data_IF_099229383123
#
_entry.id   IF_099229383123
#
_cell.length_a   1.000
_cell.length_b   1.000
_cell.length_c   1.000
_cell.angle_alpha   90.00
_cell.angle_beta   90.00
_cell.angle_gamma   90.00
#
_symmetry.space_group_name_H-M   'P 1'
#
loop_
_entity.id
_entity.type
_entity.pdbx_description
1 polymer ?
#
# COMPACT_ATOMS: atom_id res chain seq x y z
N UNK A 1 5.63 29.59 -15.21
CA UNK A 1 4.30 28.64 -14.78
C UNK A 1 4.33 27.14 -14.02
N UNK A 2 4.39 27.47 -12.47
CA UNK A 2 4.39 26.39 -11.87
C UNK A 2 3.29 25.29 -11.99
N UNK A 3 3.72 24.40 -12.01
CA UNK A 3 2.83 23.25 -12.59
C UNK A 3 2.08 22.66 -11.15
N UNK A 4 1.16 23.22 -10.63
CA UNK A 4 0.50 22.16 -9.79
C UNK A 4 0.44 20.98 -10.08
N UNK A 5 1.08 20.54 -9.04
CA UNK A 5 1.25 19.00 -8.78
C UNK A 5 -0.02 18.77 -7.62
N UNK A 6 -1.48 18.32 -8.29
CA UNK A 6 -2.54 17.86 -7.76
C UNK A 6 -1.73 17.06 -6.48
N UNK A 7 -2.11 17.61 -5.12
CA UNK A 7 -1.87 16.86 -3.91
C UNK A 7 -2.77 15.83 -4.10
N UNK A 8 -1.98 14.44 -4.54
CA UNK A 8 -3.49 13.29 -3.80
C UNK A 8 -2.67 13.02 -2.94
N UNK A 9 -3.75 13.34 -1.77
CA UNK A 9 -3.43 12.72 -0.22
C UNK A 9 -3.43 11.54 0.03
N UNK A 10 -2.73 10.95 -0.67
CA UNK A 10 -2.65 8.77 -0.67
C UNK A 10 -1.36 8.87 0.38
N UNK A 11 -1.84 7.61 0.90
CA UNK A 11 -0.74 7.39 1.74
C UNK A 11 0.73 6.88 1.24
N UNK A 12 0.68 6.39 0.00
CA UNK A 12 2.39 6.59 -1.43
C UNK A 12 2.45 7.96 -1.82
N UNK A 13 3.70 8.25 -1.20
CA UNK A 13 4.31 9.66 -2.11
C UNK A 13 4.40 9.01 -3.58
N UNK A 14 3.58 10.21 -4.03
CA UNK A 14 4.07 9.56 -5.68
C UNK A 14 5.10 10.15 -6.37
N UNK A 15 6.51 10.86 -5.74
CA UNK A 15 7.30 10.99 -5.63
C UNK A 15 8.56 9.62 -5.65
N UNK A 16 7.81 8.92 -4.34
CA UNK A 16 8.48 7.28 -4.26
C UNK A 16 8.00 6.12 -5.56
N UNK A 17 6.73 6.64 -5.85
CA UNK A 17 6.38 5.71 -6.31
C UNK A 17 6.51 5.83 -8.27
N UNK A 18 7.23 7.00 -8.19
CA UNK A 18 8.05 7.16 -9.90
C UNK A 18 9.34 6.64 -9.45
N UNK A 19 10.04 6.88 -8.31
CA UNK A 19 11.35 6.26 -8.31
C UNK A 19 11.10 4.90 -8.37
N UNK A 20 10.54 4.13 -7.82
CA UNK A 20 10.69 2.85 -7.69
C UNK A 20 10.19 2.32 -9.04
N UNK A 21 9.30 3.48 -10.23
CA UNK A 21 9.15 3.33 -11.62
C UNK A 21 10.32 2.70 -12.43
N UNK A 22 10.90 3.89 -12.52
CA UNK A 22 12.17 4.02 -12.66
C UNK A 22 13.54 3.53 -12.59
N UNK A 23 13.51 2.70 -11.47
CA UNK A 23 14.41 1.85 -11.10
C UNK A 23 14.43 0.67 -12.11
N UNK A 24 13.00 0.21 -12.07
CA UNK A 24 12.90 -1.11 -12.93
C UNK A 24 12.45 -0.28 -14.31
N UNK A 25 13.20 0.61 -14.61
CA UNK A 25 13.12 1.12 -16.17
C UNK A 25 11.44 1.52 -17.15
N UNK A 26 10.16 1.54 -16.07
CA UNK A 26 9.70 1.87 -16.37
C UNK A 26 8.86 3.02 -16.56
N UNK A 27 8.22 3.56 -17.91
CA UNK A 27 7.73 4.92 -18.27
C UNK A 27 6.26 4.96 -17.82
N UNK A 28 5.67 5.41 -17.27
CA UNK A 28 4.45 5.77 -16.71
C UNK A 28 4.04 7.07 -17.45
N UNK A 29 2.59 7.58 -17.44
CA UNK A 29 2.31 8.43 -17.60
C UNK A 29 1.32 9.07 -16.13
N UNK A 30 0.61 9.94 -16.38
CA UNK A 30 -0.22 10.46 -14.96
C UNK A 30 -1.34 9.62 -14.68
N UNK A 31 -1.80 9.15 -16.12
CA UNK A 31 -3.17 8.60 -15.48
C UNK A 31 -2.81 6.88 -14.85
N UNK A 32 -1.68 6.34 -15.86
CA UNK A 32 -1.19 4.91 -14.56
C UNK A 32 -0.49 4.96 -13.18
N UNK A 33 0.02 6.09 -12.94
CA UNK A 33 0.58 6.72 -11.31
C UNK A 33 -0.42 7.08 -10.20
N UNK A 34 -1.90 7.92 -10.96
CA UNK A 34 -2.46 7.82 -10.36
C UNK A 34 -3.29 6.68 -9.77
N UNK A 35 -3.63 5.99 -10.97
CA UNK A 35 -4.43 4.66 -10.50
C UNK A 35 -3.57 3.79 -9.48
N UNK A 36 -2.54 3.38 -9.65
CA UNK A 36 -1.46 2.84 -9.12
C UNK A 36 -1.82 3.54 -7.20
N UNK A 37 -1.58 4.70 -7.29
CA UNK A 37 -1.62 5.56 -5.85
C UNK A 37 -2.95 4.77 -5.23
N UNK A 38 -4.13 4.83 -6.15
CA UNK A 38 -5.52 4.53 -5.93
C UNK A 38 -5.70 3.13 -4.86
N UNK A 39 -5.01 2.05 -6.21
CA UNK A 39 -4.97 0.41 -5.39
C UNK A 39 -4.10 0.33 -4.47
N UNK A 40 -2.65 1.21 -4.47
CA UNK A 40 -1.89 0.73 -3.26
C UNK A 40 -2.64 1.63 -1.59
N UNK A 41 -3.35 2.58 -2.14
CA UNK A 41 -4.11 3.10 -0.86
C UNK A 41 -5.20 2.09 -0.17
N UNK A 42 -6.26 1.34 -1.41
CA UNK A 42 -7.04 0.15 -1.49
C UNK A 42 -6.37 -0.47 -0.72
N UNK A 43 -5.42 -1.31 -1.30
CA UNK A 43 -4.50 -2.74 -0.48
C UNK A 43 -4.08 -2.37 0.93
N UNK A 44 -3.84 -1.32 1.45
CA UNK A 44 -3.44 -0.89 2.43
C UNK A 44 -4.29 -0.32 3.55
N UNK A 45 -5.66 -0.11 3.09
CA UNK A 45 -6.72 0.00 3.61
C UNK A 45 -7.58 -1.95 3.74
N UNK A 46 -7.29 -2.64 2.97
CA UNK A 46 -7.76 -3.62 3.30
C UNK A 46 -6.99 -4.73 4.52
N UNK A 47 -5.39 -3.91 4.44
CA UNK A 47 -4.38 -4.90 5.47
C UNK A 47 -4.47 -4.31 6.33
N UNK A 48 -5.16 -3.00 6.98
CA UNK A 48 -5.45 -2.48 8.59
C UNK A 48 -6.53 -3.07 8.75
N UNK A 49 -7.54 -3.42 7.85
CA UNK A 49 -8.84 -3.90 7.96
C UNK A 49 -8.58 -5.02 8.85
N UNK A 50 -7.98 -5.75 8.46
CA UNK A 50 -7.36 -7.37 8.76
C UNK A 50 -7.09 -7.25 10.00
N UNK A 51 -5.92 -6.57 10.28
CA UNK A 51 -4.74 -6.66 10.97
C UNK A 51 -5.85 -5.90 12.37
N UNK A 52 -6.58 -4.97 12.45
CA UNK A 52 -8.22 -5.04 13.20
C UNK A 52 -8.68 -5.78 13.52
N UNK A 53 -9.20 -6.60 12.93
CA UNK A 53 -9.91 -7.67 12.90
C UNK A 53 -9.16 -8.94 14.08
N UNK A 54 -7.92 -9.03 13.04
CA UNK A 54 -7.08 -9.95 14.11
C UNK A 54 -7.27 -9.63 15.72
N UNK A 55 -6.44 -8.60 15.72
CA UNK A 55 -6.20 -7.86 17.16
C UNK A 55 -6.98 -8.10 18.01
N UNK A 56 -8.54 -7.65 17.03
CA UNK A 56 -9.81 -7.53 18.26
C UNK A 56 -9.93 -9.13 18.99
N UNK A 57 -10.37 -10.06 17.76
CA UNK A 57 -10.47 -11.64 18.13
C UNK A 57 -9.26 -11.68 19.22
N UNK A 58 -8.37 -10.95 19.35
CA UNK A 58 -7.42 -11.47 20.71
C UNK A 58 -7.35 -10.71 21.70
N UNK A 59 -8.45 -9.96 21.86
CA UNK A 59 -8.52 -9.21 22.86
C UNK A 59 -7.97 -8.19 23.13
N UNK A 60 -6.76 -7.68 21.91
CA UNK A 60 -6.01 -6.37 22.07
C UNK A 60 -6.48 -5.16 21.36
N UNK A 61 -5.79 -4.20 21.43
CA UNK A 61 -5.76 -2.77 20.69
C UNK A 61 -4.72 -2.19 20.15
N UNK A 62 -3.61 -3.61 20.33
CA UNK A 62 -1.63 -2.84 20.21
C UNK A 62 -1.89 -3.80 19.05
N UNK A 63 -1.60 -3.36 17.84
CA UNK A 63 -0.34 -3.85 16.68
C UNK A 63 0.45 -4.44 16.84
N UNK A 64 1.06 -5.69 17.27
CA UNK A 64 2.62 -6.58 17.35
C UNK A 64 3.30 -6.47 16.37
N UNK A 65 4.42 -6.84 16.23
CA UNK A 65 5.36 -7.41 14.77
C UNK A 65 4.29 -8.52 14.35
N UNK A 66 4.15 -9.77 15.57
CA UNK A 66 3.56 -11.08 14.97
C UNK A 66 2.30 -10.91 14.30
N UNK A 67 1.29 -9.96 14.36
CA UNK A 67 0.30 -10.04 13.55
C UNK A 67 0.65 -9.37 12.22
N UNK A 68 1.47 -8.67 12.35
CA UNK A 68 2.17 -8.41 10.55
C UNK A 68 2.54 -9.75 10.17
N UNK A 69 3.17 -10.28 10.85
CA UNK A 69 3.77 -11.18 10.11
C UNK A 69 2.81 -12.51 9.97
N UNK A 70 1.96 -12.51 10.95
CA UNK A 70 1.16 -13.80 10.33
C UNK A 70 -0.52 -13.55 8.95
N UNK A 71 -0.57 -11.99 9.14
CA UNK A 71 -0.95 -11.67 7.95
C UNK A 71 -0.63 -11.99 6.27
N UNK A 72 1.02 -11.38 6.51
CA UNK A 72 1.97 -11.34 5.39
C UNK A 72 1.84 -13.25 5.00
N UNK A 73 2.44 -14.15 5.91
CA UNK A 73 2.63 -15.39 5.79
C UNK A 73 1.59 -16.06 5.65
N UNK A 74 0.21 -15.95 5.77
CA UNK A 74 -1.09 -16.01 5.07
C UNK A 74 -1.41 -15.89 3.84
N UNK A 75 -0.46 -14.88 3.35
CA UNK A 75 -0.98 -14.42 2.52
C UNK A 75 0.05 -14.63 1.16
N UNK A 76 1.08 -15.19 1.42
CA UNK A 76 2.15 -15.78 0.47
C UNK A 76 1.36 -17.17 -0.16
N UNK A 77 0.29 -17.72 0.38
CA UNK A 77 -0.38 -18.94 -0.52
C UNK A 77 -1.22 -17.89 -1.49
N UNK A 78 -1.23 -16.98 -1.41
CA UNK A 78 -1.82 -16.23 -2.60
C UNK A 78 -1.63 -15.39 -3.43
N UNK A 79 -0.21 -15.54 -3.63
CA UNK A 79 0.84 -14.56 -4.79
C UNK A 79 1.54 -15.90 -4.94
N UNK A 80 1.67 -16.78 -5.44
CA UNK A 80 2.38 -17.97 -6.10
C UNK A 80 2.23 -16.94 -7.03
N UNK A 81 3.52 -16.05 -7.56
CA UNK A 81 3.98 -15.45 -8.73
C UNK A 81 5.46 -16.37 -9.57
#
# INVERSE_FOLDING_TARGET
MKKNINKTNTLIKRKNLILMLKEQKIRSNKEAINLLEHKFEGLINIIIKNLKEEITIQGRKTLKKEDIEKIFTKKEEYYEI
#
